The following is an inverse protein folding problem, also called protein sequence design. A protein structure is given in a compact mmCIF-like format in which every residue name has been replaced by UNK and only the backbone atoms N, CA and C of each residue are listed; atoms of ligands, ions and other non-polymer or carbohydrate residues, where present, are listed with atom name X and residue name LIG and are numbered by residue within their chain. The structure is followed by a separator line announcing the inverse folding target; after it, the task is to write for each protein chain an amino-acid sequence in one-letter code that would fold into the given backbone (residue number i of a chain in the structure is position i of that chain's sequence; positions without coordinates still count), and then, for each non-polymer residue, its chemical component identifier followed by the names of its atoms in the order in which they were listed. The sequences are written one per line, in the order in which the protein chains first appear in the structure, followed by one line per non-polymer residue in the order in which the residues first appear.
data_IF_881236661110
#
_entry.id   IF_881236661110
#
_cell.length_a   1.000
_cell.length_b   1.000
_cell.length_c   1.000
_cell.angle_alpha   90.00
_cell.angle_beta   90.00
_cell.angle_gamma   90.00
#
_symmetry.space_group_name_H-M   'P 1'
#
loop_
_entity.id
_entity.type
_entity.pdbx_description
1 polymer ?
#
# COMPACT_ATOMS: atom_id res chain seq x y z
N UNK A 1 -27.44 8.57 8.22
CA UNK A 1 -27.14 8.16 7.14
C UNK A 1 -26.74 6.80 8.07
N UNK A 2 -26.81 5.58 7.85
CA UNK A 2 -26.11 4.18 8.52
C UNK A 2 -25.45 3.83 7.80
N UNK A 3 -24.13 3.98 8.25
CA UNK A 3 -23.13 3.61 7.97
C UNK A 3 -23.21 1.86 8.04
N UNK A 4 -22.97 0.94 7.03
CA UNK A 4 -23.09 -0.63 7.22
C UNK A 4 -21.80 -0.58 7.36
N UNK A 5 -21.50 -1.91 8.44
CA UNK A 5 -19.96 -2.63 9.09
C UNK A 5 -18.90 -2.48 7.29
N UNK A 6 -20.04 -2.77 6.20
CA UNK A 6 -19.05 -3.13 4.95
C UNK A 6 -18.76 -1.89 3.64
N UNK A 7 -18.52 -0.39 5.00
CA UNK A 7 -18.10 0.27 4.19
C UNK A 7 -16.64 0.83 5.08
N UNK A 8 -16.11 0.61 6.06
CA UNK A 8 -14.99 0.66 6.58
C UNK A 8 -14.04 -0.26 6.58
N UNK A 9 -12.66 0.20 5.72
CA UNK A 9 -11.59 -0.19 5.38
C UNK A 9 -10.64 -0.49 6.72
N UNK A 10 -10.02 -0.99 6.92
CA UNK A 10 -8.88 -0.76 7.69
C UNK A 10 -7.75 -1.75 7.34
N UNK A 11 -6.78 -0.84 7.86
CA UNK A 11 -4.96 -0.65 7.17
C UNK A 11 -4.01 -0.76 8.44
N UNK A 12 -2.92 -1.63 7.86
CA UNK A 12 -1.84 -1.67 8.61
C UNK A 12 -0.97 -1.57 7.64
N UNK A 13 0.02 -0.16 7.84
CA UNK A 13 1.04 0.22 7.21
C UNK A 13 2.55 -0.06 7.92
N UNK A 14 3.49 -0.68 7.39
CA UNK A 14 4.63 -0.29 7.70
C UNK A 14 5.83 0.23 7.06
N UNK A 15 6.51 1.20 7.44
CA UNK A 15 7.18 1.75 6.54
C UNK A 15 8.71 2.32 7.30
N UNK A 16 9.66 1.97 6.29
CA UNK A 16 11.26 2.02 7.31
C UNK A 16 11.90 2.89 6.02
N UNK A 17 13.00 3.43 5.64
CA UNK A 17 13.85 4.22 5.26
C UNK A 17 15.02 3.07 5.23
N UNK A 18 15.70 3.15 4.20
CA UNK A 18 16.82 1.34 4.00
C UNK A 18 17.67 2.56 3.95
N UNK A 19 19.02 2.85 4.77
CA UNK A 19 20.07 3.05 5.70
C UNK A 19 20.90 3.35 3.60
N UNK A 20 20.82 4.45 3.56
CA UNK A 20 21.61 4.62 2.32
C UNK A 20 23.39 3.64 2.53
N UNK A 21 23.02 2.75 1.06
CA UNK A 21 24.57 2.12 1.19
C UNK A 21 25.80 2.99 1.13
N UNK A 22 25.66 4.45 0.18
CA UNK A 22 26.51 5.31 0.26
C UNK A 22 26.14 7.12 0.26
N UNK A 23 26.85 8.00 0.84
CA UNK A 23 26.40 9.10 1.18
C UNK A 23 25.72 9.60 0.27
N UNK A 24 26.00 9.31 -1.33
CA UNK A 24 25.43 10.13 -2.31
C UNK A 24 23.64 9.60 -2.82
N UNK A 25 23.39 8.45 -2.13
CA UNK A 25 22.24 7.44 -2.30
C UNK A 25 21.16 8.15 -1.56
N UNK A 26 19.98 8.60 -2.88
CA UNK A 26 18.21 8.88 -2.35
C UNK A 26 18.07 7.30 -1.14
N UNK A 27 17.61 7.96 -0.09
CA UNK A 27 16.89 6.98 1.32
C UNK A 27 15.88 6.20 0.11
N UNK A 28 16.04 5.22 0.23
CA UNK A 28 14.63 3.88 -0.54
C UNK A 28 14.01 3.96 0.73
N UNK A 29 12.49 4.47 0.41
CA UNK A 29 11.24 3.71 1.27
C UNK A 29 11.26 2.06 1.29
N UNK A 30 10.97 1.51 2.14
CA UNK A 30 10.75 -0.04 1.81
C UNK A 30 9.18 0.14 3.18
N UNK A 31 8.85 -0.87 2.20
CA UNK A 31 7.10 -1.15 3.37
C UNK A 31 5.88 -1.95 3.21
N UNK A 32 5.39 -2.15 3.68
CA UNK A 32 4.16 -3.23 2.78
C UNK A 32 2.54 -2.40 3.38
N UNK A 33 1.91 -2.40 3.31
CA UNK A 33 0.79 -2.18 3.43
C UNK A 33 -0.53 -3.35 2.90
N UNK A 34 -1.08 -3.78 4.46
CA UNK A 34 -2.20 -4.91 4.56
C UNK A 34 -3.15 -4.28 4.58
N UNK A 35 -4.25 -4.79 3.87
CA UNK A 35 -6.15 -4.15 4.17
C UNK A 35 -5.99 -5.86 4.77
N UNK A 36 -6.64 -4.91 6.23
CA UNK A 36 -6.57 -6.30 7.42
C UNK A 36 -8.02 -7.48 6.93
N UNK A 37 -9.01 -6.69 6.59
CA UNK A 37 -10.60 -7.67 6.26
C UNK A 37 -10.09 -8.33 5.45
N UNK A 38 -9.22 -8.16 4.14
CA UNK A 38 -8.72 -9.45 2.94
C UNK A 38 -7.49 -9.99 3.58
N UNK A 39 -6.72 -9.54 4.04
CA UNK A 39 -5.42 -10.13 4.22
C UNK A 39 -4.16 -10.37 3.71
N UNK A 40 -5.05 -9.23 1.93
CA UNK A 40 -4.09 -9.22 1.00
C UNK A 40 -3.02 -7.85 1.37
N UNK A 41 -1.74 -7.89 1.16
CA UNK A 41 -0.54 -7.41 1.31
C UNK A 41 -0.19 -6.58 0.13
N UNK A 42 0.52 -5.82 0.07
CA UNK A 42 1.27 -5.01 -1.33
C UNK A 42 2.14 -4.08 -0.38
N UNK A 43 4.00 -4.80 -1.10
CA UNK A 43 5.07 -3.94 -0.64
C UNK A 43 4.97 -2.80 -1.38
N UNK A 44 5.69 -1.70 -0.68
CA UNK A 44 6.04 -0.07 -0.91
C UNK A 44 7.19 0.04 -1.13
N UNK A 45 7.84 0.90 -2.41
CA UNK A 45 8.78 1.32 -2.59
C UNK A 45 8.60 2.62 -2.59
N UNK A 46 7.38 3.38 -2.87
CA UNK A 46 7.10 4.65 -3.03
C UNK A 46 5.82 5.02 -2.58
N UNK A 47 5.78 6.19 -1.67
CA UNK A 47 4.82 6.21 -1.01
C UNK A 47 3.18 6.29 -1.63
N UNK A 48 3.82 6.62 -2.85
CA UNK A 48 1.80 7.03 -3.71
C UNK A 48 1.15 5.52 -3.76
N UNK A 49 2.29 4.77 -3.73
CA UNK A 49 1.70 3.31 -3.90
C UNK A 49 1.15 3.09 -2.69
N UNK A 50 0.66 3.59 -1.63
CA UNK A 50 -0.26 3.70 -0.49
C UNK A 50 -1.41 4.20 -0.83
N UNK A 51 -1.42 5.22 -1.74
CA UNK A 51 -3.11 5.99 -2.51
C UNK A 51 -3.52 5.38 -3.21
N UNK A 52 -2.51 4.62 -4.05
CA UNK A 52 -3.45 3.92 -4.83
C UNK A 52 -4.11 2.65 -4.53
N UNK A 53 -3.27 1.94 -3.28
CA UNK A 53 -3.80 0.83 -2.59
C UNK A 53 -4.87 0.90 -1.46
N UNK A 54 -5.07 2.00 -1.26
CA UNK A 54 -6.04 2.57 -0.39
C UNK A 54 -7.76 2.84 -1.28
N UNK A 55 -7.17 3.30 -2.52
CA UNK A 55 -8.56 3.94 -3.60
C UNK A 55 -8.71 2.86 -4.11
N UNK A 56 -8.30 1.45 -4.53
CA UNK A 56 -8.47 0.38 -4.40
C UNK A 56 -9.53 -0.16 -3.89
N UNK A 57 -9.90 -0.04 -2.65
CA UNK A 57 -10.61 -0.82 -1.82
C UNK A 57 -11.94 0.43 -1.52
N UNK A 58 -11.48 1.73 -1.83
CA UNK A 58 -12.74 3.01 -1.69
C UNK A 58 -13.40 3.03 -2.98
N UNK A 59 -12.62 2.61 -4.30
CA UNK A 59 -13.54 2.86 -5.18
C UNK A 59 -14.92 1.56 -5.92
N UNK A 60 -13.84 0.25 -5.35
CA UNK A 60 -14.42 -0.83 -5.22
C UNK A 60 -13.69 -1.53 -7.12
N UNK A 61 -13.50 -0.47 -7.55
CA UNK A 61 -12.39 -0.66 -8.92
C UNK A 61 -11.11 -1.38 -9.14
N UNK A 62 -11.54 -2.41 -9.42
CA UNK A 62 -10.07 -3.78 -9.33
C UNK A 62 -9.00 -3.11 -9.45
N UNK A 63 -7.61 -3.39 -9.05
CA UNK A 63 -6.54 -2.60 -8.75
C UNK A 63 -6.27 -2.67 -10.41
N UNK A 64 -4.88 -2.27 -11.02
CA UNK A 64 -4.43 -2.51 -11.89
C UNK A 64 -3.23 -3.35 -11.56
N UNK A 65 -3.57 -4.63 -12.42
CA UNK A 65 -2.76 -5.95 -11.74
C UNK A 65 -1.30 -5.42 -11.90
N UNK A 66 -1.06 -6.16 -10.83
CA UNK A 66 0.71 -5.57 -10.42
C UNK A 66 1.36 -6.29 -11.75
N UNK A 67 2.53 -5.75 -12.34
CA UNK A 67 2.90 -6.25 -13.92
C UNK A 67 3.71 -7.05 -13.40
N UNK A 68 3.26 -8.58 -13.58
CA UNK A 68 4.19 -9.62 -13.30
C UNK A 68 5.58 -9.77 -14.74
N UNK A 69 6.39 -8.97 -13.94
CA UNK A 69 7.52 -8.77 -15.06
C UNK A 69 8.03 -10.37 -15.39
N UNK A 70 7.21 -10.82 -16.38
CA UNK A 70 8.46 -11.78 -17.07
C UNK A 70 9.63 -11.42 -17.48
#
# INVERSE_FOLDING_TARGET
MKFSETSVHSFVIRLWQEEPAQQSDQAKWRGHITHVLSGKKRYIEQLNEIDLFINYYLDDTKPPEAQTRI
#
